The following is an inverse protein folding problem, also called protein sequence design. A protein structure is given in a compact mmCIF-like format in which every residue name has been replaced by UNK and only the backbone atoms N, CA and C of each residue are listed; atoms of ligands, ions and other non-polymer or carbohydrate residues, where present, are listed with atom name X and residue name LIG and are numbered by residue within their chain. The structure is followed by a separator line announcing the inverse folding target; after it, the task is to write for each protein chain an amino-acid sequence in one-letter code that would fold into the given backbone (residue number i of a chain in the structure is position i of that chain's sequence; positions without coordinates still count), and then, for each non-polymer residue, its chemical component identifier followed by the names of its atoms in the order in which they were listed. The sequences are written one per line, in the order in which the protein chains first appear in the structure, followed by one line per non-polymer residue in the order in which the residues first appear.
data_IF_917540445721
#
_entry.id   IF_917540445721
#
_cell.length_a   1.000
_cell.length_b   1.000
_cell.length_c   1.000
_cell.angle_alpha   90.00
_cell.angle_beta   90.00
_cell.angle_gamma   90.00
#
_symmetry.space_group_name_H-M   'P 1'
#
loop_
_entity.id
_entity.type
_entity.pdbx_description
1 polymer ?
#
# COMPACT_ATOMS: atom_id res chain seq x y z
N UNK A 1 34.82 -19.08 30.84
CA UNK A 1 34.22 -18.74 29.92
C UNK A 1 33.28 -19.83 29.31
N UNK A 2 32.25 -20.24 29.83
CA UNK A 2 31.46 -21.13 29.97
C UNK A 2 30.10 -20.73 28.80
N UNK A 3 30.06 -21.30 27.80
CA UNK A 3 29.36 -20.86 26.35
C UNK A 3 28.32 -21.56 26.90
N UNK A 4 27.07 -20.50 27.47
CA UNK A 4 25.83 -21.84 27.31
C UNK A 4 25.31 -22.33 25.90
N UNK A 5 24.44 -23.62 25.95
CA UNK A 5 24.04 -23.99 24.64
C UNK A 5 23.01 -23.30 24.30
N UNK A 6 22.76 -22.49 23.28
CA UNK A 6 21.77 -22.06 22.50
C UNK A 6 20.38 -22.99 22.24
N UNK A 7 19.49 -22.30 22.64
CA UNK A 7 18.09 -23.20 22.44
C UNK A 7 17.73 -23.62 21.06
N UNK A 8 17.71 -24.65 21.10
CA UNK A 8 17.01 -25.51 20.00
C UNK A 8 15.94 -25.20 18.89
N UNK A 9 15.43 -23.65 19.42
CA UNK A 9 14.30 -22.78 18.47
C UNK A 9 14.91 -21.55 17.62
N UNK A 10 16.33 -21.44 17.98
CA UNK A 10 16.84 -19.94 16.50
C UNK A 10 16.91 -20.63 15.41
N UNK A 11 17.37 -21.46 15.00
CA UNK A 11 17.73 -22.48 13.42
C UNK A 11 16.77 -22.26 12.25
N UNK A 12 15.33 -22.11 12.47
CA UNK A 12 14.38 -22.37 12.14
C UNK A 12 13.59 -20.23 11.70
N UNK A 13 14.32 -19.85 11.92
CA UNK A 13 14.07 -18.23 11.94
C UNK A 13 14.89 -17.39 10.84
N UNK A 14 15.99 -18.26 10.04
CA UNK A 14 16.55 -17.39 9.51
C UNK A 14 15.94 -17.18 7.77
N UNK A 15 15.84 -16.11 7.16
CA UNK A 15 15.27 -16.24 5.91
C UNK A 15 15.69 -16.76 4.61
N UNK A 16 14.94 -17.58 4.51
CA UNK A 16 15.34 -18.64 3.39
C UNK A 16 16.43 -17.95 2.11
N UNK A 17 17.65 -18.55 1.84
CA UNK A 17 18.68 -18.22 1.36
C UNK A 17 18.20 -18.60 -0.49
N UNK A 18 17.50 -19.75 -0.58
CA UNK A 18 17.29 -20.18 -1.73
C UNK A 18 16.36 -20.88 -1.34
N UNK A 19 15.44 -20.80 -2.78
CA UNK A 19 14.25 -21.48 -3.01
C UNK A 19 13.67 -23.03 -2.59
N UNK A 20 14.99 -23.69 -2.75
CA UNK A 20 14.66 -25.30 -2.17
C UNK A 20 14.72 -25.31 -0.30
N UNK A 21 15.14 -23.97 0.43
CA UNK A 21 14.72 -23.86 1.81
C UNK A 21 14.02 -23.75 2.04
N UNK A 22 13.12 -23.24 0.76
CA UNK A 22 11.46 -23.04 1.35
C UNK A 22 10.39 -24.48 1.74
N UNK A 23 9.17 -24.67 2.62
CA UNK A 23 8.52 -25.65 2.42
C UNK A 23 7.98 -25.31 0.77
N UNK A 24 7.68 -26.86 0.75
CA UNK A 24 6.90 -27.11 -0.80
C UNK A 24 5.82 -26.42 -1.12
N UNK A 25 4.51 -25.77 -0.56
CA UNK A 25 3.77 -24.72 -0.55
C UNK A 25 4.28 -23.53 -0.87
N UNK A 26 4.86 -23.07 0.27
CA UNK A 26 5.65 -21.74 0.23
C UNK A 26 6.59 -21.22 -1.18
N UNK A 27 7.82 -21.90 -1.50
CA UNK A 27 8.25 -22.80 -2.85
C UNK A 27 7.35 -22.57 -3.84
N UNK A 28 5.97 -23.08 -4.11
CA UNK A 28 4.90 -22.80 -5.11
C UNK A 28 4.58 -21.51 -5.53
N UNK A 29 4.27 -20.53 -4.27
CA UNK A 29 3.55 -19.80 -4.39
C UNK A 29 4.88 -18.59 -5.12
N UNK A 30 5.34 -19.09 -4.49
CA UNK A 30 7.11 -18.22 -4.97
C UNK A 30 7.06 -17.66 -6.30
N UNK A 31 7.18 -19.55 -6.80
CA UNK A 31 7.61 -20.08 -8.27
C UNK A 31 6.74 -19.25 -9.26
N UNK A 32 4.85 -19.63 -8.95
CA UNK A 32 3.54 -19.00 -9.66
C UNK A 32 4.03 -17.55 -9.48
N UNK A 33 4.46 -16.67 -8.68
CA UNK A 33 4.88 -15.55 -8.61
C UNK A 33 6.06 -15.22 -9.62
N UNK A 34 7.08 -15.82 -9.41
CA UNK A 34 7.95 -15.68 -10.49
C UNK A 34 7.60 -15.50 -11.52
N UNK A 35 6.98 -16.84 -11.79
CA UNK A 35 6.43 -17.21 -13.46
C UNK A 35 5.95 -15.96 -14.25
N UNK A 36 4.45 -15.44 -13.75
CA UNK A 36 3.32 -14.66 -13.80
C UNK A 36 4.05 -13.02 -14.04
N UNK A 37 5.50 -12.62 -13.31
CA UNK A 37 6.28 -11.75 -13.12
C UNK A 37 6.87 -11.45 -14.55
N UNK A 38 7.48 -12.24 -14.58
CA UNK A 38 8.80 -12.41 -15.71
C UNK A 38 8.29 -12.41 -16.99
N UNK A 39 6.87 -13.87 -17.23
CA UNK A 39 6.26 -14.01 -18.44
C UNK A 39 5.80 -12.50 -18.77
N UNK A 40 4.97 -11.49 -18.09
CA UNK A 40 4.32 -10.07 -18.47
C UNK A 40 5.64 -9.49 -18.59
N UNK A 41 6.76 -9.20 -17.90
CA UNK A 41 7.96 -8.35 -18.69
C UNK A 41 8.74 -8.75 -19.74
N UNK A 42 9.03 -10.21 -20.15
CA UNK A 42 9.07 -10.92 -21.45
C UNK A 42 7.68 -10.46 -22.47
N UNK A 43 6.55 -10.90 -22.03
CA UNK A 43 5.80 -10.12 -23.13
C UNK A 43 5.76 -8.61 -23.65
N UNK A 44 6.02 -7.61 -22.39
CA UNK A 44 6.46 -5.82 -22.64
C UNK A 44 7.82 -5.97 -23.87
N UNK A 45 8.75 -6.43 -23.54
CA UNK A 45 10.29 -6.66 -23.96
C UNK A 45 9.98 -6.93 -25.20
N UNK A 46 9.10 -8.07 -25.92
CA UNK A 46 8.76 -8.77 -27.02
C UNK A 46 10.32 -9.78 -27.27
N UNK A 47 10.63 -10.03 -26.49
CA UNK A 47 11.94 -11.48 -26.71
C UNK A 47 11.38 -12.16 -25.63
N UNK A 48 10.60 -13.53 -26.11
CA UNK A 48 10.31 -14.63 -25.66
C UNK A 48 11.48 -15.82 -25.23
N UNK A 49 12.53 -15.48 -26.11
CA UNK A 49 13.71 -16.16 -25.54
C UNK A 49 14.25 -15.79 -24.52
N UNK A 50 14.09 -14.98 -23.59
CA UNK A 50 14.68 -14.31 -22.38
C UNK A 50 14.03 -14.89 -21.08
N UNK A 51 13.20 -15.40 -21.49
CA UNK A 51 12.33 -15.54 -20.40
C UNK A 51 12.94 -17.66 -19.57
N UNK A 52 13.33 -18.11 -20.18
CA UNK A 52 14.02 -19.55 -19.22
C UNK A 52 15.09 -18.66 -18.72
N UNK A 53 16.25 -17.79 -19.32
CA UNK A 53 16.86 -17.53 -18.70
C UNK A 53 16.98 -16.77 -17.12
N UNK A 54 16.00 -15.60 -17.84
CA UNK A 54 15.76 -14.88 -16.37
C UNK A 54 15.03 -15.83 -15.36
N UNK A 55 14.25 -16.74 -15.61
CA UNK A 55 13.92 -17.49 -14.34
C UNK A 55 14.80 -18.43 -13.73
N UNK A 56 16.27 -19.23 -14.75
CA UNK A 56 17.23 -19.48 -14.24
C UNK A 56 17.93 -18.74 -13.30
N UNK A 57 17.87 -17.04 -13.82
CA UNK A 57 18.85 -15.98 -13.06
C UNK A 57 17.86 -15.94 -11.57
N UNK A 58 16.78 -15.61 -11.73
CA UNK A 58 15.52 -15.50 -10.56
C UNK A 58 15.64 -16.27 -9.73
N UNK A 59 16.01 -17.93 -10.02
CA UNK A 59 15.99 -18.92 -9.22
C UNK A 59 17.60 -18.72 -8.36
N UNK A 60 18.59 -18.95 -9.00
CA UNK A 60 19.72 -18.26 -8.62
C UNK A 60 20.39 -16.86 -7.37
N UNK A 61 19.48 -16.18 -7.84
CA UNK A 61 19.11 -14.70 -7.00
C UNK A 61 18.01 -14.87 -6.34
N UNK A 62 17.77 -15.97 -5.47
CA UNK A 62 16.50 -15.80 -4.61
C UNK A 62 17.05 -15.38 -3.43
N UNK A 63 18.13 -15.27 -2.99
CA UNK A 63 18.34 -15.03 -1.68
C UNK A 63 18.11 -13.08 -1.62
N UNK A 64 18.16 -12.71 -3.06
CA UNK A 64 18.69 -11.17 -2.86
C UNK A 64 16.79 -10.67 -3.45
N UNK A 65 16.30 -11.95 -4.21
CA UNK A 65 14.76 -11.61 -4.08
C UNK A 65 13.81 -11.40 -3.02
N UNK A 66 14.18 -11.97 -2.46
CA UNK A 66 13.37 -12.91 -0.57
C UNK A 66 14.50 -12.34 0.39
N UNK A 67 14.91 -11.74 0.76
CA UNK A 67 15.41 -11.07 1.64
C UNK A 67 14.83 -10.03 2.50
N UNK A 68 14.44 -8.66 1.16
CA UNK A 68 13.57 -7.70 1.35
C UNK A 68 12.24 -7.96 1.96
N UNK A 69 12.12 -9.09 1.90
CA UNK A 69 10.62 -9.37 2.41
C UNK A 69 10.95 -10.11 3.61
N UNK A 70 11.73 -10.28 4.33
CA UNK A 70 11.57 -10.91 5.73
C UNK A 70 10.95 -10.95 6.46
N UNK A 71 10.54 -9.56 6.78
CA UNK A 71 9.55 -9.55 8.02
C UNK A 71 8.77 -10.06 7.97
N UNK A 72 7.42 -9.17 6.85
CA UNK A 72 6.47 -10.76 6.28
C UNK A 72 6.21 -11.70 6.66
N UNK A 73 7.21 -11.97 5.92
CA UNK A 73 7.63 -13.74 6.20
C UNK A 73 7.88 -14.23 7.59
N UNK A 74 8.18 -13.50 8.55
CA UNK A 74 8.43 -14.13 9.76
C UNK A 74 7.24 -13.93 11.06
N UNK A 75 6.00 -12.73 10.30
CA UNK A 75 4.60 -12.38 10.65
C UNK A 75 3.62 -13.91 10.25
N UNK A 76 3.46 -13.73 8.83
CA UNK A 76 2.98 -14.90 8.06
C UNK A 76 3.17 -16.16 8.86
N UNK A 77 4.80 -17.12 8.92
CA UNK A 77 4.85 -18.10 9.43
C UNK A 77 4.43 -18.47 11.09
N UNK A 78 4.78 -17.63 11.82
CA UNK A 78 4.41 -17.35 13.27
C UNK A 78 2.89 -17.55 13.19
N UNK A 79 1.71 -16.58 12.21
CA UNK A 79 0.65 -16.59 12.34
C UNK A 79 -0.30 -17.82 11.39
N UNK A 80 0.60 -19.14 10.79
CA UNK A 80 0.52 -20.02 10.34
C UNK A 80 0.88 -21.01 11.52
N UNK A 81 1.75 -20.72 12.12
CA UNK A 81 1.94 -21.72 13.59
C UNK A 81 0.80 -21.82 14.26
N UNK A 82 0.65 -20.79 14.68
CA UNK A 82 -0.50 -20.55 15.68
C UNK A 82 -1.85 -21.01 15.08
N UNK A 83 -2.01 -20.77 13.98
CA UNK A 83 -3.28 -21.15 13.64
C UNK A 83 -3.41 -22.90 13.18
N UNK A 84 -1.82 -23.60 13.08
CA UNK A 84 -1.82 -24.73 13.19
C UNK A 84 -1.88 -25.69 14.83
N UNK A 85 -1.02 -24.76 15.51
CA UNK A 85 -1.84 -25.43 17.17
C UNK A 85 -3.10 -25.34 17.50
N UNK A 86 -3.59 -24.51 16.97
CA UNK A 86 -5.16 -24.28 17.72
C UNK A 86 -5.86 -25.30 17.14
N UNK A 87 -5.80 -25.87 15.68
CA UNK A 87 -6.54 -26.92 15.21
C UNK A 87 -6.07 -28.15 15.35
N UNK A 88 -5.09 -28.38 16.30
CA UNK A 88 -4.36 -29.48 16.72
C UNK A 88 -5.01 -29.89 19.03
N UNK A 89 -4.80 -28.33 19.07
CA UNK A 89 -5.40 -28.58 20.38
C UNK A 89 -7.15 -28.68 20.32
N UNK A 90 -7.67 -28.24 19.76
CA UNK A 90 -9.39 -28.25 19.21
C UNK A 90 -9.27 -29.92 19.26
N UNK A 91 -8.07 -30.77 18.67
CA UNK A 91 -8.24 -32.01 18.16
C UNK A 91 -8.67 -32.74 19.65
N UNK A 92 -7.53 -32.60 20.42
CA UNK A 92 -6.92 -33.18 21.81
C UNK A 92 -7.40 -32.59 23.23
N UNK A 93 -8.42 -31.47 23.27
CA UNK A 93 -9.56 -31.29 24.54
C UNK A 93 -10.29 -32.73 24.75
N UNK A 94 -9.70 -33.47 26.14
CA UNK A 94 -9.97 -34.57 26.58
C UNK A 94 -11.41 -33.65 27.27
N UNK A 95 -11.28 -33.04 27.66
CA UNK A 95 -12.72 -32.35 28.02
C UNK A 95 -14.26 -32.45 27.23
N UNK A 96 -13.87 -32.42 25.66
CA UNK A 96 -15.10 -32.24 25.36
C UNK A 96 -15.18 -33.57 24.37
N UNK A 97 -14.68 -34.38 24.74
CA UNK A 97 -14.63 -36.40 24.49
C UNK A 97 -15.37 -36.21 25.61
N UNK A 98 -15.06 -36.20 27.14
CA UNK A 98 -15.69 -35.85 27.76
C UNK A 98 -16.99 -35.40 28.72
N UNK A 99 -17.25 -34.51 28.18
CA UNK A 99 -18.44 -33.36 28.18
C UNK A 99 -19.08 -34.74 27.16
N UNK A 100 -18.96 -35.11 26.07
CA UNK A 100 -19.86 -35.80 25.32
C UNK A 100 -19.98 -37.20 25.68
N UNK A 101 -18.95 -38.02 26.03
CA UNK A 101 -19.32 -39.27 27.31
C UNK A 101 -20.01 -39.32 28.00
N UNK A 102 -20.16 -37.88 28.65
CA UNK A 102 -20.98 -38.14 30.13
C UNK A 102 -22.59 -37.64 29.57
N UNK A 103 -22.57 -36.55 28.86
CA UNK A 103 -24.21 -36.55 28.57
C UNK A 103 -24.94 -37.46 27.92
N UNK A 104 -24.07 -38.54 26.99
CA UNK A 104 -24.47 -39.27 26.48
C UNK A 104 -24.67 -40.58 27.62
N UNK A 105 -24.19 -40.95 28.19
CA UNK A 105 -24.21 -42.12 29.43
C UNK A 105 -25.54 -41.19 30.79
N UNK A 106 -26.11 -40.11 30.94
CA UNK A 106 -26.64 -39.47 31.46
C UNK A 106 -28.44 -40.04 31.21
N UNK A 107 -28.53 -39.37 29.32
CA UNK A 107 -29.45 -39.83 28.80
C UNK A 107 -29.83 -40.98 28.29
N UNK A 108 -28.58 -42.09 28.53
CA UNK A 108 -29.13 -43.43 28.37
C UNK A 108 -29.60 -44.17 29.80
N UNK A 109 -28.77 -43.30 31.02
CA UNK A 109 -29.66 -44.06 32.47
C UNK A 109 -31.25 -43.25 32.66
N UNK A 110 -31.35 -42.48 32.55
CA UNK A 110 -32.44 -41.74 32.68
C UNK A 110 -33.72 -42.33 31.78
N UNK A 111 -33.22 -42.73 30.74
CA UNK A 111 -33.65 -43.54 29.90
C UNK A 111 -34.54 -44.88 30.14
N UNK A 112 -33.60 -45.63 31.05
CA UNK A 112 -33.26 -46.85 31.51
C UNK A 112 -34.12 -46.53 33.12
N UNK A 113 -34.10 -45.60 33.23
CA UNK A 113 -34.74 -45.46 34.80
C UNK A 113 -36.48 -45.07 34.12
N UNK A 114 -36.95 -44.32 33.62
CA UNK A 114 -38.31 -44.12 32.78
C UNK A 114 -39.01 -45.24 32.01
N UNK A 115 -38.10 -46.29 31.35
CA UNK A 115 -38.70 -47.23 30.62
C UNK A 115 -38.62 -48.83 32.03
N UNK A 116 -38.73 -48.49 33.36
CA UNK A 116 -39.31 -49.61 34.31
C UNK A 116 -40.36 -50.39 33.71
N UNK A 117 -40.40 -51.65 33.53
CA UNK A 117 -41.54 -52.44 32.85
C UNK A 117 -42.37 -52.79 34.63
N UNK A 118 -43.53 -51.93 34.32
CA UNK A 118 -44.92 -51.73 35.65
C UNK A 118 -45.22 -52.61 34.96
N UNK A 119 -45.36 -54.21 34.32
CA UNK A 119 -46.28 -54.74 34.46
C UNK A 119 -45.48 -56.60 34.19
N UNK A 120 -45.64 -57.44 35.03
CA UNK A 120 -45.26 -59.25 34.84
C UNK A 120 -45.86 -59.34 33.01
N UNK A 121 -45.49 -59.27 32.04
CA UNK A 121 -45.47 -60.14 31.03
C UNK A 121 -44.47 -59.88 30.10
N UNK A 122 -44.16 -61.00 29.46
CA UNK A 122 -42.76 -61.58 29.24
C UNK A 122 -42.81 -60.51 27.89
N UNK A 123 -43.95 -59.72 27.32
CA UNK A 123 -43.58 -59.00 26.00
C UNK A 123 -43.10 -57.43 26.29
N UNK A 124 -42.85 -57.19 28.03
CA UNK A 124 -42.71 -55.84 28.33
C UNK A 124 -41.22 -54.96 28.15
N UNK A 125 -40.35 -55.96 28.23
CA UNK A 125 -38.06 -56.37 28.52
C UNK A 125 -38.45 -55.42 27.23
N UNK A 126 -38.97 -56.31 25.98
CA UNK A 126 -38.20 -55.87 24.47
C UNK A 126 -38.92 -54.44 24.39
N UNK A 127 -40.30 -54.10 24.68
CA UNK A 127 -40.68 -52.59 24.34
C UNK A 127 -39.81 -51.85 24.90
N UNK A 128 -39.39 -52.28 26.25
CA UNK A 128 -38.79 -51.09 26.85
C UNK A 128 -36.90 -51.07 26.54
N UNK A 129 -36.79 -51.74 25.73
CA UNK A 129 -35.29 -52.02 25.14
C UNK A 129 -35.07 -51.13 24.06
N UNK A 130 -36.13 -51.08 23.05
CA UNK A 130 -36.33 -50.96 21.88
C UNK A 130 -37.04 -49.28 22.30
N UNK A 131 -37.87 -48.52 23.19
CA UNK A 131 -37.72 -47.64 23.61
C UNK A 131 -36.39 -46.72 23.84
N UNK A 132 -35.90 -47.41 24.70
CA UNK A 132 -34.22 -46.72 24.84
C UNK A 132 -33.49 -46.56 23.80
N UNK A 133 -33.64 -47.35 23.22
CA UNK A 133 -32.46 -47.42 21.54
C UNK A 133 -33.03 -46.44 20.92
N UNK A 134 -34.37 -46.01 20.66
CA UNK A 134 -35.16 -44.94 19.98
C UNK A 134 -34.64 -43.71 20.19
N UNK A 135 -34.50 -43.48 21.43
CA UNK A 135 -34.13 -42.43 22.54
C UNK A 135 -32.80 -41.52 22.22
N UNK A 136 -32.16 -43.04 22.69
CA UNK A 136 -30.85 -42.48 22.49
C UNK A 136 -30.25 -42.13 20.71
N UNK A 137 -30.72 -42.61 19.94
CA UNK A 137 -30.69 -42.65 18.43
C UNK A 137 -30.96 -40.99 18.26
N UNK A 138 -32.19 -40.66 18.57
CA UNK A 138 -32.71 -39.06 18.53
C UNK A 138 -31.64 -38.14 19.29
N UNK A 139 -31.20 -38.59 20.42
CA UNK A 139 -30.33 -37.69 20.87
C UNK A 139 -28.66 -37.95 20.61
N UNK A 140 -28.54 -38.56 19.45
CA UNK A 140 -27.34 -38.79 18.72
C UNK A 140 -27.32 -37.68 17.63
N UNK A 141 -28.69 -37.95 16.96
CA UNK A 141 -28.66 -37.27 15.93
C UNK A 141 -29.43 -35.66 15.65
N UNK A 142 -30.27 -35.50 17.01
CA UNK A 142 -29.73 -33.75 17.41
C UNK A 142 -28.85 -33.27 17.72
N UNK A 143 -27.81 -33.81 18.52
CA UNK A 143 -27.11 -33.38 18.40
C UNK A 143 -25.94 -33.36 17.45
N UNK A 144 -25.83 -34.11 16.74
CA UNK A 144 -25.14 -34.30 15.26
C UNK A 144 -25.71 -32.99 14.58
N UNK A 145 -26.46 -32.86 14.55
CA UNK A 145 -27.59 -31.69 13.69
C UNK A 145 -27.23 -30.05 14.19
N UNK A 146 -27.06 -30.29 15.57
CA UNK A 146 -26.71 -29.11 16.50
C UNK A 146 -25.54 -28.96 16.64
N UNK A 147 -24.45 -29.44 16.22
CA UNK A 147 -23.00 -29.80 15.72
C UNK A 147 -22.99 -29.00 14.42
N UNK A 148 -23.60 -29.66 13.61
CA UNK A 148 -23.71 -29.06 11.89
C UNK A 148 -23.86 -27.12 12.19
N UNK A 149 -25.17 -27.43 12.68
CA UNK A 149 -25.78 -25.77 12.76
C UNK A 149 -24.82 -24.76 13.20
N UNK A 150 -24.27 -25.20 14.59
CA UNK A 150 -23.31 -24.10 15.08
C UNK A 150 -22.02 -24.09 13.95
N UNK A 151 -21.77 -25.39 13.49
CA UNK A 151 -20.34 -25.42 12.42
C UNK A 151 -20.76 -24.37 11.29
N UNK A 152 -21.87 -24.52 10.52
CA UNK A 152 -22.38 -23.20 10.05
C UNK A 152 -22.48 -22.28 10.33
N UNK A 153 -22.82 -21.84 11.63
CA UNK A 153 -23.16 -20.62 12.45
C UNK A 153 -21.36 -20.00 12.61
N UNK A 154 -20.81 -21.22 12.73
CA UNK A 154 -19.14 -20.78 12.90
C UNK A 154 -18.58 -20.36 11.73
N UNK A 155 -19.15 -20.55 10.52
CA UNK A 155 -18.76 -20.22 9.48
C UNK A 155 -19.54 -18.82 8.77
N UNK A 156 -20.42 -18.80 9.40
CA UNK A 156 -21.00 -17.70 8.98
C UNK A 156 -20.42 -16.41 9.86
N UNK A 157 -20.36 -16.48 11.00
CA UNK A 157 -19.50 -15.60 11.51
C UNK A 157 -18.13 -14.97 11.59
N UNK A 158 -17.61 -16.13 10.82
CA UNK A 158 -16.10 -15.78 10.14
C UNK A 158 -16.40 -14.70 8.59
N UNK A 159 -17.58 -14.67 8.10
CA UNK A 159 -18.21 -14.34 7.12
C UNK A 159 -18.35 -12.73 7.89
N UNK A 160 -18.57 -12.57 9.33
CA UNK A 160 -18.92 -11.42 9.88
C UNK A 160 -17.33 -10.58 10.33
N UNK A 161 -15.91 -11.21 9.80
CA UNK A 161 -14.76 -10.93 10.51
C UNK A 161 -14.16 -10.58 8.80
N UNK A 162 -14.84 -9.99 7.84
CA UNK A 162 -14.42 -9.43 7.11
C UNK A 162 -13.70 -8.31 6.97
N UNK A 163 -13.79 -7.07 8.68
CA UNK A 163 -13.51 -6.16 8.98
C UNK A 163 -12.22 -6.45 10.31
N UNK A 164 -11.76 -7.28 10.47
CA UNK A 164 -11.01 -7.49 11.21
C UNK A 164 -9.24 -7.65 9.68
N UNK A 165 -8.41 -7.17 10.23
CA UNK A 165 -6.87 -7.16 9.40
C UNK A 165 -6.45 -8.29 9.83
N UNK A 166 -6.18 -9.30 9.52
CA UNK A 166 -4.88 -10.37 9.73
C UNK A 166 -4.88 -12.06 9.65
N UNK A 167 -6.07 -12.19 8.34
CA UNK A 167 -6.25 -13.47 8.19
C UNK A 167 -4.69 -14.12 7.99
N UNK A 168 -4.40 -15.60 8.24
CA UNK A 168 -3.19 -16.26 7.30
C UNK A 168 -2.75 -16.11 6.23
N UNK A 169 -4.48 -16.28 5.59
CA UNK A 169 -4.43 -15.88 4.28
C UNK A 169 -3.44 -14.47 3.72
N UNK A 170 -4.58 -13.24 4.46
CA UNK A 170 -3.84 -11.76 4.14
C UNK A 170 -2.50 -11.40 4.27
N UNK A 171 -1.89 -12.29 5.46
CA UNK A 171 -0.20 -12.21 5.36
C UNK A 171 0.57 -12.82 4.31
N UNK A 172 -0.32 -14.24 4.00
CA UNK A 172 0.50 -14.48 3.07
C UNK A 172 0.68 -14.19 1.75
N UNK A 173 -0.58 -13.27 1.69
CA UNK A 173 -0.63 -12.36 0.53
C UNK A 173 0.16 -11.33 0.54
N UNK A 174 0.73 -10.80 1.40
CA UNK A 174 1.22 -9.36 2.52
C UNK A 174 2.90 -9.56 1.81
N UNK A 175 2.87 -11.08 2.11
CA UNK A 175 4.21 -11.38 2.28
C UNK A 175 4.72 -11.45 0.79
N UNK A 176 3.99 -12.27 -0.23
CA UNK A 176 4.37 -12.53 -1.70
C UNK A 176 3.92 -10.88 -2.77
N UNK A 177 3.35 -10.26 -2.19
CA UNK A 177 3.30 -8.85 -2.49
C UNK A 177 4.67 -8.02 -2.10
N UNK A 178 5.03 -8.28 -0.96
CA UNK A 178 6.50 -7.52 -0.74
C UNK A 178 7.47 -8.29 -1.89
N UNK A 179 7.64 -9.95 -1.75
CA UNK A 179 8.82 -10.17 -2.32
C UNK A 179 8.32 -9.32 -4.25
N UNK A 180 6.84 -9.36 -4.63
CA UNK A 180 6.84 -8.71 -5.32
C UNK A 180 7.67 -7.03 -5.83
N UNK A 181 7.32 -6.96 -4.88
CA UNK A 181 7.62 -4.63 -4.98
C UNK A 181 8.86 -4.72 -4.55
N UNK A 182 9.29 -5.45 -3.54
CA UNK A 182 10.74 -4.74 -2.78
C UNK A 182 11.83 -5.83 -3.55
N UNK A 183 11.41 -6.88 -3.39
CA UNK A 183 12.65 -7.61 -4.10
C UNK A 183 12.60 -7.99 -5.60
N UNK A 184 11.73 -8.45 -6.28
CA UNK A 184 11.49 -8.90 -7.88
C UNK A 184 11.49 -7.62 -8.65
N UNK A 185 10.41 -6.55 -8.86
CA UNK A 185 11.15 -5.79 -9.29
C UNK A 185 11.90 -5.05 -9.75
N UNK A 186 12.66 -4.19 -8.37
CA UNK A 186 13.91 -4.02 -8.46
C UNK A 186 15.17 -4.48 -9.07
N UNK A 187 14.77 -6.15 -9.06
CA UNK A 187 15.69 -6.99 -9.37
C UNK A 187 15.54 -7.23 -10.97
N UNK A 188 14.55 -7.54 -11.34
CA UNK A 188 14.43 -6.73 -12.70
C UNK A 188 14.50 -5.48 -13.37
N UNK A 189 14.83 -4.84 -12.54
CA UNK A 189 15.16 -3.48 -13.01
C UNK A 189 16.36 -3.44 -13.15
N UNK A 190 16.96 -3.62 -12.17
CA UNK A 190 18.60 -4.14 -12.63
C UNK A 190 19.52 -4.89 -13.43
N UNK A 191 18.48 -5.65 -13.75
CA UNK A 191 18.78 -6.77 -15.11
C UNK A 191 18.98 -6.07 -16.52
N UNK A 192 18.03 -5.45 -16.09
CA UNK A 192 17.44 -4.23 -18.16
C UNK A 192 18.98 -3.40 -17.76
N UNK A 193 18.91 -2.55 -16.31
CA UNK A 193 20.48 -1.77 -16.85
C UNK A 193 21.50 -2.20 -16.96
N UNK A 194 21.99 -3.60 -16.84
CA UNK A 194 23.05 -4.32 -17.17
C UNK A 194 23.08 -4.65 -18.45
N UNK A 195 21.91 -5.03 -19.34
CA UNK A 195 21.70 -5.33 -20.59
C UNK A 195 22.03 -3.92 -21.42
N UNK A 196 21.61 -3.21 -20.86
CA UNK A 196 22.12 -1.50 -21.61
C UNK A 196 23.40 -1.65 -21.53
N UNK A 197 23.99 -1.62 -20.68
CA UNK A 197 25.24 -1.45 -20.40
C UNK A 197 26.15 -2.41 -21.25
N UNK A 198 25.90 -3.62 -21.34
CA UNK A 198 26.53 -4.43 -22.09
C UNK A 198 26.89 -4.23 -23.96
N UNK A 199 25.90 -3.28 -24.23
CA UNK A 199 25.71 -3.43 -26.16
C UNK A 199 26.94 -2.26 -26.74
N UNK A 200 27.97 -1.82 -25.53
CA UNK A 200 28.73 -0.92 -26.44
C UNK A 200 30.39 -1.19 -25.69
N UNK A 201 31.13 -2.14 -26.32
CA UNK A 201 32.86 -1.73 -26.48
C UNK A 201 33.00 -1.93 -28.02
N UNK A 202 33.08 -0.74 -28.56
CA UNK A 202 33.75 -0.68 -29.53
C UNK A 202 34.41 0.70 -29.41
N UNK A 203 35.89 0.15 -29.82
CA UNK A 203 37.30 1.21 -29.59
C UNK A 203 36.63 2.95 -30.32
N UNK A 204 36.61 3.80 -29.95
CA UNK A 204 37.00 4.97 -30.83
C UNK A 204 38.30 5.38 -31.70
N UNK A 205 38.30 5.26 -33.18
CA UNK A 205 38.90 6.02 -33.76
C UNK A 205 38.92 7.17 -34.37
N UNK A 206 38.99 8.44 -34.49
CA UNK A 206 38.75 9.85 -34.74
C UNK A 206 37.70 9.77 -35.93
N UNK A 207 36.46 10.63 -36.11
CA UNK A 207 36.63 11.76 -37.17
C UNK A 207 35.21 12.56 -36.40
N UNK A 208 35.47 13.93 -37.03
CA UNK A 208 34.03 14.54 -36.55
C UNK A 208 33.43 14.14 -37.41
N UNK A 209 31.89 13.94 -36.88
CA UNK A 209 30.43 14.10 -37.63
C UNK A 209 29.56 14.10 -37.05
N UNK A 210 28.57 15.41 -36.99
CA UNK A 210 27.44 15.68 -36.55
C UNK A 210 26.89 14.91 -36.21
N UNK A 211 26.32 14.93 -34.74
CA UNK A 211 25.44 13.90 -33.80
C UNK A 211 24.17 14.80 -33.60
N UNK A 212 23.38 14.16 -34.29
CA UNK A 212 21.75 14.54 -33.64
C UNK A 212 21.34 13.34 -32.51
N UNK A 213 21.25 15.01 -31.97
CA UNK A 213 20.03 14.71 -30.38
C UNK A 213 20.33 13.59 -29.27
N UNK A 214 21.55 13.84 -28.86
CA UNK A 214 22.18 12.63 -27.49
C UNK A 214 22.11 13.53 -26.65
N UNK A 215 20.64 14.40 -26.08
CA UNK A 215 20.93 15.47 -25.12
C UNK A 215 20.13 15.29 -23.76
N UNK A 216 18.56 14.25 -24.00
CA UNK A 216 17.77 14.68 -23.64
C UNK A 216 17.90 13.61 -22.19
N UNK A 217 18.33 12.03 -22.26
CA UNK A 217 18.59 11.47 -21.66
C UNK A 217 18.93 11.72 -20.16
N UNK A 218 20.33 13.02 -19.97
CA UNK A 218 20.70 13.74 -19.18
C UNK A 218 20.02 14.36 -18.58
N UNK A 219 18.93 15.16 -19.43
CA UNK A 219 17.83 16.05 -18.47
C UNK A 219 17.22 15.34 -17.33
N UNK A 220 16.17 14.15 -18.15
CA UNK A 220 15.41 13.23 -17.30
C UNK A 220 15.71 13.07 -16.38
N UNK A 221 16.68 12.05 -16.58
CA UNK A 221 17.68 11.51 -15.20
C UNK A 221 17.73 12.83 -14.25
N UNK A 222 18.41 14.43 -14.29
CA UNK A 222 18.34 14.72 -13.82
C UNK A 222 16.96 15.49 -13.13
N UNK A 223 15.93 16.03 -13.89
CA UNK A 223 15.00 16.40 -13.48
C UNK A 223 14.50 15.05 -12.33
N UNK A 224 14.55 13.90 -12.42
CA UNK A 224 14.21 13.29 -11.81
C UNK A 224 14.73 12.91 -10.37
N UNK A 225 16.35 13.35 -10.39
CA UNK A 225 16.84 13.51 -8.97
C UNK A 225 16.95 14.96 -8.34
N UNK A 226 16.09 15.83 -9.36
CA UNK A 226 15.89 17.18 -8.23
C UNK A 226 14.35 16.90 -7.57
N UNK A 227 13.30 16.28 -8.20
CA UNK A 227 12.30 15.98 -7.48
C UNK A 227 12.27 14.83 -6.65
N UNK A 228 13.53 13.32 -6.43
CA UNK A 228 13.42 12.63 -4.91
C UNK A 228 13.80 13.69 -4.34
N UNK A 229 14.68 14.12 -4.75
CA UNK A 229 15.24 15.66 -3.20
C UNK A 229 14.60 16.37 -2.73
N UNK A 230 13.44 16.72 -3.43
CA UNK A 230 12.80 17.78 -3.33
C UNK A 230 12.54 17.53 -1.82
N UNK A 231 12.07 15.94 -1.39
CA UNK A 231 11.28 15.25 -0.12
C UNK A 231 12.69 15.54 0.97
N UNK A 232 13.88 15.75 0.88
CA UNK A 232 14.55 15.63 1.69
C UNK A 232 14.90 17.70 2.50
N UNK A 233 13.84 18.24 1.69
CA UNK A 233 14.11 19.86 2.08
C UNK A 233 12.62 20.54 2.76
N UNK A 234 11.80 18.89 2.79
CA UNK A 234 10.49 18.88 3.55
C UNK A 234 10.85 19.47 5.18
N UNK A 235 9.94 20.06 6.07
CA UNK A 235 11.09 19.47 7.44
C UNK A 235 10.12 18.39 7.71
N UNK A 236 11.20 17.46 8.93
CA UNK A 236 10.70 16.46 9.01
C UNK A 236 9.42 16.39 10.31
N UNK A 237 8.62 15.48 10.38
CA UNK A 237 7.80 15.35 10.62
C UNK A 237 7.82 15.28 12.44
N UNK A 238 7.35 16.11 13.03
CA UNK A 238 7.49 16.03 14.64
C UNK A 238 6.78 14.88 14.92
N UNK A 239 7.15 13.89 15.92
CA UNK A 239 6.33 13.12 17.03
C UNK A 239 6.59 13.21 18.41
N UNK A 240 5.45 13.05 19.02
CA UNK A 240 4.05 12.19 18.83
C UNK A 240 2.96 13.69 18.06
N UNK A 241 2.46 13.60 17.17
CA UNK A 241 1.51 14.09 16.45
C UNK A 241 -0.20 13.64 16.79
N UNK A 242 -0.65 13.81 17.66
CA UNK A 242 -1.87 13.02 17.95
C UNK A 242 -3.07 14.05 17.81
N UNK A 243 -4.09 12.93 17.57
CA UNK A 243 -5.64 12.85 16.88
C UNK A 243 -5.99 13.78 15.96
N UNK A 244 -5.15 13.32 14.92
CA UNK A 244 -5.09 13.59 13.42
C UNK A 244 -4.97 12.63 12.65
N UNK A 245 -5.53 11.58 12.91
CA UNK A 245 -5.16 9.95 12.00
C UNK A 245 -6.42 10.07 11.33
N UNK A 246 -7.42 10.38 11.46
CA UNK A 246 -8.89 10.99 10.84
C UNK A 246 -8.81 11.67 9.33
N UNK A 247 -8.09 12.63 10.02
CA UNK A 247 -8.11 13.72 8.37
C UNK A 247 -6.85 13.07 7.55
N UNK A 248 -5.73 12.48 8.30
CA UNK A 248 -4.58 11.85 7.39
C UNK A 248 -5.33 10.73 6.44
N UNK A 249 -6.07 9.94 7.01
CA UNK A 249 -7.30 9.10 6.59
C UNK A 249 -8.08 9.61 5.31
N UNK A 250 -8.58 10.43 5.68
CA UNK A 250 -9.50 11.29 4.41
C UNK A 250 -8.81 11.78 3.28
N UNK A 251 -7.76 12.42 3.73
CA UNK A 251 -6.96 13.06 2.66
C UNK A 251 -6.29 12.07 1.40
N UNK A 252 -6.15 11.19 2.35
CA UNK A 252 -5.76 10.11 1.52
C UNK A 252 -6.42 9.00 0.97
N UNK A 253 -7.59 8.99 1.11
CA UNK A 253 -8.78 8.68 0.70
C UNK A 253 -9.33 9.50 -0.88
N UNK A 254 -9.52 11.05 -0.36
CA UNK A 254 -9.13 11.61 -1.75
C UNK A 254 -8.52 11.86 -2.92
N UNK A 255 -7.08 11.72 -2.42
CA UNK A 255 -5.90 11.61 -3.45
C UNK A 255 -6.22 10.04 -4.17
N UNK A 256 -6.30 8.98 -3.68
CA UNK A 256 -6.78 7.68 -4.29
C UNK A 256 -7.69 7.65 -4.84
N UNK A 257 -9.01 8.30 -4.77
CA UNK A 257 -10.24 8.39 -5.71
C UNK A 257 -9.72 9.59 -6.69
N UNK A 258 -9.32 10.20 -6.66
CA UNK A 258 -8.94 11.11 -7.55
C UNK A 258 -7.89 10.61 -8.73
N UNK A 259 -6.87 9.81 -7.97
CA UNK A 259 -6.12 9.09 -9.10
C UNK A 259 -6.82 8.14 -9.93
N UNK A 260 -7.40 7.57 -9.64
CA UNK A 260 -8.20 6.10 -9.78
C UNK A 260 -9.42 6.41 -11.07
N UNK A 261 -9.78 7.69 -10.94
CA UNK A 261 -10.74 8.62 -12.44
C UNK A 261 -9.85 8.37 -13.89
N UNK A 262 -10.83 8.76 -14.69
CA UNK A 262 -9.83 8.41 -15.90
C UNK A 262 -9.55 10.12 -16.48
N UNK A 263 -10.11 11.33 -16.01
CA UNK A 263 -9.59 12.19 -15.86
C UNK A 263 -8.29 12.63 -14.96
N UNK A 264 -7.32 13.22 -15.76
CA UNK A 264 -6.16 13.75 -14.87
C UNK A 264 -6.34 15.09 -14.22
N UNK A 265 -6.66 15.56 -13.14
CA UNK A 265 -7.11 16.72 -12.37
C UNK A 265 -5.96 16.39 -11.15
N UNK A 266 -6.27 17.70 -10.43
CA UNK A 266 -5.10 18.00 -9.12
C UNK A 266 -6.23 17.69 -7.49
N UNK A 267 -6.11 17.31 -6.72
CA UNK A 267 -6.89 17.08 -5.69
C UNK A 267 -6.29 18.35 -4.85
N UNK A 268 -7.21 19.04 -4.67
CA UNK A 268 -6.92 20.20 -4.04
C UNK A 268 -7.60 20.35 -2.04
N UNK A 269 -7.35 20.23 -1.63
CA UNK A 269 -7.13 20.17 0.11
C UNK A 269 -7.13 21.57 0.72
N UNK A 270 -8.01 21.71 1.41
CA UNK A 270 -7.95 22.96 2.32
C UNK A 270 -7.70 22.98 4.43
N UNK A 271 -6.99 23.06 4.39
CA UNK A 271 -6.49 22.79 5.48
C UNK A 271 -6.85 24.48 6.20
N UNK A 272 -8.11 24.58 7.30
CA UNK A 272 -8.28 25.56 7.53
C UNK A 272 -8.71 25.78 8.50
N UNK A 273 -8.15 26.83 9.65
CA UNK A 273 -8.02 27.15 11.23
C UNK A 273 -7.18 28.27 11.72
N UNK A 274 -7.55 28.32 13.01
CA UNK A 274 -6.72 28.96 14.13
C UNK A 274 -5.46 29.20 13.90
N UNK A 275 -4.80 30.27 13.56
CA UNK A 275 -3.06 29.98 14.23
C UNK A 275 -2.65 29.35 15.39
N UNK A 276 -1.98 28.68 14.92
CA UNK A 276 -0.90 27.71 15.66
C UNK A 276 -1.71 26.27 16.07
N UNK A 277 -2.66 25.92 15.51
CA UNK A 277 -3.21 24.16 15.32
C UNK A 277 -2.73 23.43 14.58
N UNK A 278 -1.57 23.80 14.36
CA UNK A 278 -0.69 22.70 13.63
C UNK A 278 -0.87 22.35 11.95
N UNK A 279 -1.63 23.44 11.21
CA UNK A 279 -1.88 22.89 9.64
C UNK A 279 -1.02 23.01 8.80
N UNK A 280 0.14 23.64 9.06
CA UNK A 280 1.41 23.47 8.45
C UNK A 280 1.97 22.08 8.75
N UNK A 281 1.98 21.43 10.02
CA UNK A 281 2.95 19.99 10.44
C UNK A 281 1.87 18.85 9.80
N UNK A 282 0.66 19.62 9.76
CA UNK A 282 -0.48 18.48 9.12
C UNK A 282 0.01 18.35 7.77
N UNK A 283 -0.18 19.21 6.85
CA UNK A 283 0.24 19.17 5.34
C UNK A 283 1.71 18.42 5.01
N UNK A 284 3.00 18.89 6.10
CA UNK A 284 3.75 18.39 6.06
C UNK A 284 3.94 16.50 6.18
N UNK A 285 3.31 16.32 6.72
CA UNK A 285 3.06 14.87 7.24
C UNK A 285 2.35 14.15 6.32
N UNK A 286 1.18 14.57 5.73
CA UNK A 286 0.58 14.20 4.96
C UNK A 286 1.85 14.20 3.43
N UNK A 287 2.28 15.00 3.09
CA UNK A 287 3.46 15.50 2.13
C UNK A 287 4.57 14.10 2.23
N UNK A 288 4.69 13.61 3.65
CA UNK A 288 5.59 12.25 3.59
C UNK A 288 4.92 10.65 4.00
N UNK A 289 3.55 10.95 4.19
CA UNK A 289 3.01 9.64 4.04
C UNK A 289 2.47 9.40 2.82
N UNK A 290 2.38 10.22 1.94
CA UNK A 290 2.01 10.09 0.36
C UNK A 290 3.12 10.31 0.12
N UNK A 291 4.09 10.86 0.12
CA UNK A 291 5.85 10.64 -0.67
C UNK A 291 5.52 8.88 -1.64
N UNK A 292 5.12 7.65 -1.57
CA UNK A 292 5.17 6.45 -2.70
C UNK A 292 4.10 7.04 -3.70
N UNK A 293 3.49 7.87 -3.87
CA UNK A 293 2.28 8.15 -5.05
C UNK A 293 3.09 9.68 -5.65
N UNK A 294 3.80 10.21 -5.32
CA UNK A 294 4.31 11.31 -5.92
C UNK A 294 6.42 11.61 -5.93
N UNK A 295 5.93 12.40 -6.93
CA UNK A 295 7.61 12.18 -7.63
C UNK A 295 8.38 13.45 -6.64
N UNK A 296 7.84 14.53 -6.53
CA UNK A 296 8.49 15.53 -5.69
C UNK A 296 7.54 16.08 -4.84
N UNK A 297 7.85 17.33 -3.72
CA UNK A 297 7.11 18.13 -3.22
C UNK A 297 7.95 19.24 -3.42
N UNK A 298 6.95 20.53 -2.74
CA UNK A 298 7.42 22.43 -2.61
C UNK A 298 6.39 22.84 -1.94
N UNK A 299 7.08 23.07 -0.52
CA UNK A 299 6.69 23.89 0.35
C UNK A 299 6.94 25.38 -0.34
N UNK A 300 5.90 26.47 -0.41
CA UNK A 300 5.85 27.70 -0.44
C UNK A 300 4.71 27.94 0.37
N UNK A 301 5.63 29.28 1.05
CA UNK A 301 5.04 30.28 2.28
C UNK A 301 4.55 31.50 1.13
N UNK A 302 3.04 31.47 1.66
CA UNK A 302 2.40 32.62 0.80
C UNK A 302 2.56 34.17 1.41
N UNK A 303 2.53 33.87 2.88
CA UNK A 303 2.58 35.09 4.26
C UNK A 303 1.72 35.75 3.88
N UNK A 304 0.36 35.46 4.07
CA UNK A 304 -1.01 35.92 3.54
C UNK A 304 -1.53 36.77 4.61
N UNK A 305 -1.03 36.19 5.92
CA UNK A 305 -1.30 37.15 7.18
C UNK A 305 -0.03 38.29 7.51
N UNK A 306 0.79 38.52 6.28
CA UNK A 306 1.96 39.60 6.44
C UNK A 306 1.32 40.75 5.33
N UNK A 307 2.39 41.99 5.86
CA UNK A 307 2.36 43.14 5.26
C UNK A 307 2.80 43.55 3.99
N UNK A 308 3.94 42.46 3.77
CA UNK A 308 4.58 41.82 2.49
C UNK A 308 4.44 40.23 2.06
N UNK A 309 3.28 40.25 1.57
CA UNK A 309 2.37 38.92 1.08
C UNK A 309 3.57 38.63 -0.29
N UNK A 310 3.47 37.37 -0.35
CA UNK A 310 4.31 36.44 -1.64
C UNK A 310 3.33 36.64 -2.75
N UNK A 311 3.91 37.23 -3.62
CA UNK A 311 3.07 37.48 -5.16
C UNK A 311 3.36 36.53 -5.80
N UNK A 312 1.79 36.35 -6.20
CA UNK A 312 1.71 34.76 -7.69
C UNK A 312 2.89 34.85 -8.66
N UNK A 313 3.41 35.60 -8.80
CA UNK A 313 4.54 35.54 -9.94
C UNK A 313 5.78 34.97 -8.86
N UNK A 314 6.17 35.33 -7.95
CA UNK A 314 7.28 35.16 -7.25
C UNK A 314 7.01 33.74 -6.78
N UNK A 315 5.95 33.01 -6.16
CA UNK A 315 5.33 31.71 -5.99
C UNK A 315 5.62 30.96 -7.08
N UNK A 316 5.26 31.30 -8.43
CA UNK A 316 4.77 30.19 -9.33
C UNK A 316 6.64 30.23 -9.66
N UNK A 317 7.43 30.94 -9.75
CA UNK A 317 8.81 31.08 -9.80
C UNK A 317 9.26 30.04 -8.60
N UNK A 318 9.06 30.28 -7.81
CA UNK A 318 9.65 29.71 -6.58
C UNK A 318 9.38 28.03 -6.97
N UNK A 319 8.22 27.97 -7.22
CA UNK A 319 7.74 26.28 -7.61
C UNK A 319 8.35 25.83 -8.79
N UNK A 320 8.46 26.31 -10.05
CA UNK A 320 8.91 25.73 -11.05
C UNK A 320 10.86 25.33 -10.68
N UNK A 321 11.20 26.33 -9.90
CA UNK A 321 12.81 26.48 -9.83
C UNK A 321 12.99 25.05 -9.30
N UNK A 322 12.23 24.88 -7.54
CA UNK A 322 12.08 23.71 -6.98
C UNK A 322 11.22 22.31 -7.44
N UNK A 323 11.13 22.33 -8.15
CA UNK A 323 10.00 21.22 -8.91
C UNK A 323 11.12 20.72 -10.65
N UNK A 324 12.19 21.57 -9.92
CA UNK A 324 13.26 21.22 -11.39
C UNK A 324 13.39 21.69 -12.87
N UNK A 325 12.02 22.35 -13.42
CA UNK A 325 12.02 23.27 -14.32
C UNK A 325 13.73 23.26 -15.49
N UNK A 326 13.78 22.41 -16.66
CA UNK A 326 14.86 22.69 -17.69
C UNK A 326 15.44 23.54 -17.46
N UNK A 327 16.62 23.96 -16.83
CA UNK A 327 17.86 24.63 -16.52
C UNK A 327 17.84 25.67 -18.56
N UNK A 328 17.41 25.23 -19.54
CA UNK A 328 17.82 25.23 -20.78
C UNK A 328 16.47 26.58 -21.05
N UNK A 329 15.17 26.96 -20.32
CA UNK A 329 14.22 27.96 -19.69
C UNK A 329 14.22 28.77 -18.64
N UNK A 330 15.02 28.89 -18.37
CA UNK A 330 16.12 29.61 -17.25
C UNK A 330 17.36 30.43 -18.40
N UNK A 331 17.97 29.90 -18.94
CA UNK A 331 18.96 30.75 -20.34
C UNK A 331 18.06 31.46 -21.02
N UNK A 332 16.67 30.76 -21.20
CA UNK A 332 15.70 31.36 -22.36
C UNK A 332 15.07 32.90 -21.39
N UNK A 333 15.28 32.60 -20.39
CA UNK A 333 15.21 34.03 -19.26
C UNK A 333 16.02 35.20 -19.42
N UNK A 334 17.50 34.59 -19.89
CA UNK A 334 18.35 35.23 -19.91
C UNK A 334 18.81 36.37 -20.96
N UNK A 335 18.60 35.35 -22.09
CA UNK A 335 18.43 35.66 -23.87
C UNK A 335 17.04 36.84 -23.76
N UNK A 336 15.99 36.36 -23.43
CA UNK A 336 14.61 37.53 -23.33
C UNK A 336 14.79 38.30 -22.85
N UNK A 337 15.63 38.61 -21.32
CA UNK A 337 15.77 39.63 -20.75
C UNK A 337 16.61 40.34 -21.14
N UNK A 338 17.59 41.02 -22.13
CA UNK A 338 18.39 41.70 -22.77
C UNK A 338 17.22 42.38 -23.85
N UNK A 339 16.00 41.81 -24.22
CA UNK A 339 15.20 42.85 -25.45
C UNK A 339 14.36 43.63 -24.49
N UNK A 340 14.56 43.73 -23.00
CA UNK A 340 13.87 45.10 -22.26
C UNK A 340 12.10 44.78 -22.29
N UNK A 341 11.77 43.34 -22.57
CA UNK A 341 10.30 43.09 -22.73
C UNK A 341 10.34 42.25 -21.26
N UNK A 342 9.35 42.86 -20.19
CA UNK A 342 9.20 42.13 -18.91
C UNK A 342 7.91 40.87 -19.52
N UNK A 343 8.75 39.68 -19.08
CA UNK A 343 7.70 38.69 -19.09
C UNK A 343 6.23 38.89 -18.73
N UNK A 344 5.17 38.97 -19.56
CA UNK A 344 3.84 39.07 -19.03
C UNK A 344 3.69 38.21 -18.17
N UNK A 345 2.88 38.55 -16.96
CA UNK A 345 2.50 37.78 -15.80
C UNK A 345 1.60 36.34 -16.65
N UNK A 346 0.75 36.76 -17.16
CA UNK A 346 -0.09 35.44 -18.30
C UNK A 346 1.14 34.34 -18.68
N UNK A 347 1.59 35.37 -19.29
CA UNK A 347 2.80 33.89 -19.92
C UNK A 347 3.24 33.03 -18.96
N UNK A 348 4.11 33.88 -17.67
CA UNK A 348 4.87 32.68 -16.74
C UNK A 348 3.68 31.71 -16.45
N UNK A 349 2.57 32.30 -15.79
CA UNK A 349 1.44 31.34 -15.35
C UNK A 349 1.06 29.94 -16.17
N UNK A 350 0.89 30.39 -17.53
CA UNK A 350 0.97 29.17 -18.42
C UNK A 350 1.94 28.08 -19.17
N UNK A 351 3.18 28.79 -18.89
CA UNK A 351 4.23 28.11 -18.59
C UNK A 351 4.62 27.05 -17.62
N UNK A 352 4.22 27.97 -15.93
CA UNK A 352 4.09 26.99 -14.75
C UNK A 352 3.40 25.76 -15.02
N UNK A 353 1.97 26.01 -15.66
CA UNK A 353 1.01 24.71 -15.58
C UNK A 353 1.17 23.70 -16.66
N UNK A 354 2.14 24.70 -17.68
CA UNK A 354 2.31 23.23 -18.70
C UNK A 354 3.36 22.53 -18.37
N UNK A 355 4.27 23.11 -17.19
CA UNK A 355 5.40 22.48 -16.41
C UNK A 355 4.96 21.47 -16.22
N UNK A 356 3.95 21.55 -14.69
CA UNK A 356 3.02 20.61 -14.10
C UNK A 356 2.45 20.09 -14.59
N UNK A 357 1.86 20.11 -16.15
CA UNK A 357 1.31 18.78 -16.73
C UNK A 357 1.51 17.54 -16.70
N UNK A 358 0.56 16.71 -15.98
CA UNK A 358 1.08 15.22 -16.02
C UNK A 358 1.59 14.88 -14.63
N UNK A 359 2.74 15.90 -14.38
CA UNK A 359 3.53 15.52 -12.85
C UNK A 359 2.98 15.19 -12.00
N UNK A 360 3.21 14.33 -11.52
CA UNK A 360 2.43 13.84 -10.09
C UNK A 360 3.62 14.39 -9.20
N UNK A 361 3.25 15.44 -8.14
CA UNK A 361 3.91 16.19 -7.62
C UNK A 361 3.33 17.01 -6.05
N UNK A 362 3.35 16.86 -5.13
CA UNK A 362 2.65 17.82 -3.58
C UNK A 362 2.98 19.19 -3.76
N UNK A 363 2.44 19.81 -3.23
CA UNK A 363 2.26 21.18 -3.70
C UNK A 363 1.66 21.81 -2.43
N UNK A 364 2.66 22.47 -1.36
CA UNK A 364 1.98 22.80 -0.01
C UNK A 364 2.30 24.80 0.00
N UNK A 365 1.20 25.40 -0.58
CA UNK A 365 0.73 26.73 -0.19
C UNK A 365 0.22 26.76 1.29
N UNK A 366 1.34 27.49 1.79
CA UNK A 366 1.32 27.64 2.87
C UNK A 366 0.78 29.48 3.76
N UNK A 367 0.28 29.32 4.65
CA UNK A 367 -0.14 30.84 5.02
C UNK A 367 -1.04 31.51 3.80
N UNK A 368 -2.13 30.84 3.22
CA UNK A 368 -3.41 31.22 2.15
C UNK A 368 -3.92 32.30 2.39
N UNK A 369 -4.39 33.31 2.43
CA UNK A 369 -5.20 34.53 2.66
C UNK A 369 -6.28 34.66 1.42
N UNK A 370 -5.30 34.41 0.11
CA UNK A 370 -6.62 35.07 -1.10
C UNK A 370 -6.87 33.89 -1.77
N UNK A 371 -7.75 33.22 -2.39
CA UNK A 371 -8.84 32.49 -3.17
C UNK A 371 -8.03 32.47 -4.18
N UNK A 372 -7.86 33.75 -4.95
CA UNK A 372 -7.55 33.93 -6.34
C UNK A 372 -6.57 33.42 -6.31
N UNK A 373 -5.65 33.96 -5.33
CA UNK A 373 -3.64 34.03 -6.29
C UNK A 373 -3.77 32.02 -5.92
N UNK A 374 -4.11 31.60 -4.99
CA UNK A 374 -4.76 29.89 -4.70
C UNK A 374 -4.75 29.37 -5.59
N UNK A 375 -5.97 29.49 -6.61
CA UNK A 375 -6.27 29.25 -7.94
C UNK A 375 -5.53 30.01 -8.95
N UNK A 376 -4.78 30.77 -8.78
CA UNK A 376 -3.44 30.86 -10.25
C UNK A 376 -2.24 29.67 -9.96
N UNK A 377 -2.51 29.53 -8.54
CA UNK A 377 -0.90 28.75 -8.25
C UNK A 377 -1.31 26.84 -8.55
N UNK A 378 -2.69 26.93 -8.91
CA UNK A 378 -3.48 25.06 -9.06
C UNK A 378 -3.18 24.74 -10.31
N UNK A 379 -2.28 23.64 -10.89
CA UNK A 379 -1.83 22.85 -11.99
C UNK A 379 -3.18 22.49 -12.40
N UNK A 380 -3.31 22.79 -13.71
CA UNK A 380 -4.32 21.77 -14.49
C UNK A 380 -3.40 20.68 -15.46
N UNK A 381 -4.70 19.83 -15.73
CA UNK A 381 -4.05 18.71 -16.18
C UNK A 381 -2.89 18.14 -15.42
N UNK A 382 -3.16 17.75 -13.93
CA UNK A 382 -1.79 17.49 -13.13
C UNK A 382 -2.32 16.45 -12.28
N UNK A 383 -1.86 15.46 -12.12
CA UNK A 383 -2.18 14.55 -10.96
C UNK A 383 -1.31 14.88 -9.24
N UNK A 384 -1.28 16.05 -9.77
CA UNK A 384 -0.74 16.95 -8.45
C UNK A 384 -1.78 16.82 -6.98
N UNK A 385 -1.18 16.65 -5.56
CA UNK A 385 -1.68 17.07 -4.20
C UNK A 385 -1.88 18.59 -4.22
N UNK A 386 -2.68 18.97 -4.04
CA UNK A 386 -2.48 20.61 -3.69
C UNK A 386 -2.99 21.01 -2.33
N UNK A 387 -2.13 21.29 -1.29
CA UNK A 387 -2.15 21.37 0.26
C UNK A 387 -2.43 22.60 0.18
N UNK A 388 -3.42 23.25 0.33
CA UNK A 388 -3.64 24.81 1.09
C UNK A 388 -3.81 24.70 2.28
N UNK A 389 -2.92 25.52 3.46
CA UNK A 389 -3.11 26.05 4.58
C UNK A 389 -3.85 27.17 4.41
N UNK A 390 -4.91 27.92 5.57
CA UNK A 390 -5.15 29.04 5.57
C UNK A 390 -5.96 29.24 6.97
N UNK A 391 -5.58 30.42 7.77
CA UNK A 391 -6.24 31.05 8.90
C UNK A 391 -7.55 31.17 8.51
N UNK A 392 -8.26 31.53 7.91
CA UNK A 392 -9.83 31.97 7.17
C UNK A 392 -10.51 30.77 6.44
N UNK A 393 -11.71 30.28 6.83
CA UNK A 393 -12.47 29.32 6.03
C UNK A 393 -12.12 29.89 4.56
N UNK A 394 -12.30 28.68 3.64
CA UNK A 394 -12.03 29.40 2.35
C UNK A 394 -12.32 28.10 1.72
N UNK A 395 -13.33 28.32 0.59
CA UNK A 395 -14.55 27.14 0.22
C UNK A 395 -13.50 26.84 -0.97
N UNK A 396 -13.75 25.32 -1.55
CA UNK A 396 -13.13 24.59 -2.08
C UNK A 396 -13.52 25.12 -3.31
N UNK A 397 -14.60 25.24 -3.57
CA UNK A 397 -15.43 25.95 -4.93
C UNK A 397 -14.80 27.25 -5.60
N UNK A 398 -14.07 27.71 -4.71
CA UNK A 398 -13.66 29.20 -5.25
C UNK A 398 -12.19 29.07 -5.48
N UNK A 399 -11.66 27.71 -4.79
CA UNK A 399 -10.21 27.66 -5.65
C UNK A 399 -10.08 26.34 -7.46
N UNK A 400 -11.16 26.19 -7.43
CA UNK A 400 -11.30 25.78 -8.87
C UNK A 400 -11.82 25.97 -10.07
N UNK A 401 -11.23 25.87 -11.45
CA UNK A 401 -12.58 26.52 -12.14
C UNK A 401 -13.32 26.40 -12.37
N UNK A 402 -14.16 26.99 -13.06
CA UNK A 402 -15.81 27.14 -13.01
C UNK A 402 -16.05 26.19 -13.77
N UNK A 403 -16.38 24.83 -13.74
CA UNK A 403 -16.77 23.67 -14.21
C UNK A 403 -16.30 22.20 -13.83
N UNK A 404 -15.08 22.31 -12.97
CA UNK A 404 -14.26 21.52 -12.11
C UNK A 404 -15.01 21.17 -10.78
N UNK A 405 -16.48 20.74 -10.60
CA UNK A 405 -16.60 20.57 -9.53
C UNK A 405 -16.60 19.46 -8.80
N UNK A 406 -15.76 19.28 -7.69
CA UNK A 406 -15.57 17.60 -7.55
C UNK A 406 -16.44 17.62 -6.29
N UNK A 407 -17.58 17.01 -6.33
CA UNK A 407 -19.23 17.15 -5.74
C UNK A 407 -18.85 17.22 -4.20
N UNK A 408 -19.70 18.80 -3.97
CA UNK A 408 -19.69 19.29 -2.60
C UNK A 408 -19.65 17.78 -1.49
N UNK A 409 -18.88 17.44 -0.61
CA UNK A 409 -18.95 17.05 0.86
C UNK A 409 -18.92 17.83 1.57
N UNK A 410 -20.16 18.34 1.84
CA UNK A 410 -20.92 18.70 2.86
C UNK A 410 -21.24 18.10 3.86
N UNK A 411 -20.88 18.67 5.52
CA UNK A 411 -20.34 18.06 6.75
C UNK A 411 -20.05 16.29 6.69
#
# INVERSE_FOLDING_TARGET
MTVTPTSPGEIHRAVPRTLEALPASHREDVERLLTRVIDTEVRRAGDATDAGRLMALARSSADRILAPAAEEWREYLRAEEETAGGRFRERLDGRTLAAVGASTACAAFVALILLRPTGAGESGAADAVTGAFVVALASVLGFLLQASVAHLWAAESRAGARNQPGGVEQLRLAWLNAVEVRGLNPWLAQQRAVVVRGGTRRTPVGRASHRPAARDRSGVSRTRGVLERSFERLPEPVDPFPGRREELTRIARLVNRDRAGTDTHPTVVVLHGPPGTGRTALAHRVAHELRPLFRGVCTVDLRGGSEDPMSTRAAALYLMNRLGAPRDQVLQREAAGRDGEEESPGRLLERYRQHLAGLPVVIVLDDAADPERVRALIPHRSPALVLVTTSHPMAPADLLPPGDDPGAVAP
#
